data_IF_070999286477
#
_entry.id   IF_070999286477
#
_cell.length_a   1.000
_cell.length_b   1.000
_cell.length_c   1.000
_cell.angle_alpha   90.00
_cell.angle_beta   90.00
_cell.angle_gamma   90.00
#
_symmetry.space_group_name_H-M   'P 1'
#
loop_
_entity.id
_entity.type
_entity.pdbx_description
1 polymer ?
#
# COMPACT_ATOMS: atom_id res chain seq x y z
N UNK A 1 -5.80 2.50 -15.83
CA UNK A 1 -5.54 2.31 -14.57
C UNK A 1 -4.22 2.37 -14.19
N UNK A 2 -4.08 2.39 -12.68
CA UNK A 2 -2.43 3.03 -11.94
C UNK A 2 -1.80 3.72 -12.77
N UNK A 3 -2.23 4.78 -13.30
CA UNK A 3 -1.65 5.72 -14.28
C UNK A 3 -0.30 6.68 -14.27
N UNK A 4 0.04 6.47 -12.20
CA UNK A 4 0.72 7.10 -11.88
C UNK A 4 2.13 6.30 -12.03
N UNK A 5 2.12 4.98 -12.73
CA UNK A 5 3.13 4.10 -13.36
C UNK A 5 3.85 4.70 -14.95
N UNK A 6 3.10 6.06 -15.30
CA UNK A 6 3.52 6.76 -16.20
C UNK A 6 4.87 7.52 -15.92
N UNK A 7 5.15 8.05 -14.63
CA UNK A 7 5.98 9.12 -14.28
C UNK A 7 6.61 8.65 -13.49
N UNK A 8 8.02 8.87 -13.35
CA UNK A 8 8.81 9.17 -12.75
C UNK A 8 8.57 9.39 -11.45
N UNK A 9 7.92 10.52 -11.02
CA UNK A 9 7.66 10.97 -10.19
C UNK A 9 6.59 9.98 -9.27
N UNK A 10 5.90 8.91 -10.07
CA UNK A 10 5.26 8.01 -9.19
C UNK A 10 5.66 7.03 -8.85
N UNK A 11 5.02 6.33 -7.38
CA UNK A 11 5.39 5.08 -6.54
C UNK A 11 5.96 4.23 -7.11
N UNK A 12 5.21 3.59 -8.32
CA UNK A 12 5.75 2.14 -8.97
C UNK A 12 5.84 2.95 -10.32
N UNK A 13 7.01 3.68 -10.34
CA UNK A 13 7.74 3.60 -12.41
C UNK A 13 7.82 2.61 -13.34
N UNK A 14 6.98 1.84 -13.93
CA UNK A 14 7.10 1.30 -15.14
C UNK A 14 7.59 2.21 -16.47
N UNK A 15 8.90 1.63 -16.83
CA UNK A 15 9.15 2.24 -18.17
C UNK A 15 8.08 1.57 -19.35
N UNK A 16 7.66 0.28 -19.32
CA UNK A 16 6.68 -0.28 -20.23
C UNK A 16 5.34 0.60 -20.38
N UNK A 17 4.75 1.26 -19.45
CA UNK A 17 4.34 2.40 -19.55
C UNK A 17 3.67 3.31 -20.31
N UNK A 18 5.30 3.73 -20.77
CA UNK A 18 5.45 4.85 -21.39
C UNK A 18 5.30 4.30 -23.37
N UNK A 19 5.44 2.96 -23.13
CA UNK A 19 4.96 2.02 -24.55
C UNK A 19 3.50 2.40 -24.90
N UNK A 20 2.54 3.00 -24.45
CA UNK A 20 1.19 2.94 -24.25
C UNK A 20 1.46 4.32 -25.68
N UNK A 21 2.31 4.85 -25.36
CA UNK A 21 2.06 6.12 -26.21
C UNK A 21 2.71 6.40 -27.69
N UNK A 22 3.50 5.23 -27.48
CA UNK A 22 3.94 4.95 -28.73
C UNK A 22 2.71 3.73 -29.52
N UNK A 23 2.14 2.84 -29.04
CA UNK A 23 1.20 2.59 -29.58
C UNK A 23 0.08 3.59 -30.21
N UNK A 24 -0.26 4.71 -29.12
CA UNK A 24 -1.83 5.49 -29.41
C UNK A 24 -1.29 6.45 -30.88
N UNK A 25 0.13 6.04 -31.03
CA UNK A 25 0.67 6.65 -32.28
C UNK A 25 0.74 5.91 -33.41
N UNK A 26 0.06 4.96 -33.61
CA UNK A 26 0.27 4.21 -34.62
C UNK A 26 -1.58 3.42 -34.77
N UNK A 27 -2.59 4.80 -33.93
CA UNK A 27 -3.73 3.96 -34.37
C UNK A 27 -3.72 5.42 -35.50
N UNK A 28 -5.26 4.64 -36.12
CA UNK A 28 -5.57 5.47 -37.44
C UNK A 28 -6.25 6.92 -36.88
N UNK A 29 -6.46 6.70 -35.93
CA UNK A 29 -7.46 8.17 -34.87
C UNK A 29 -6.95 7.80 -33.31
N UNK A 30 -6.91 8.84 -32.76
CA UNK A 30 -6.96 9.11 -31.86
C UNK A 30 -7.95 8.62 -30.48
N UNK A 31 -7.81 7.67 -30.04
CA UNK A 31 -8.90 7.10 -29.56
C UNK A 31 -9.55 8.28 -27.71
N UNK A 32 -10.54 8.42 -27.21
CA UNK A 32 -10.86 8.98 -25.87
C UNK A 32 -9.55 8.28 -24.89
N UNK A 33 -8.90 9.21 -24.02
CA UNK A 33 -8.18 8.93 -22.86
C UNK A 33 -8.52 8.49 -21.76
N UNK A 34 -8.59 7.86 -20.62
CA UNK A 34 -8.89 8.24 -19.24
C UNK A 34 -7.62 7.17 -18.87
N UNK A 35 -7.67 8.15 -17.26
CA UNK A 35 -6.14 8.13 -16.69
C UNK A 35 -6.84 7.81 -15.36
N UNK A 36 -6.63 6.76 -14.42
CA UNK A 36 -7.14 6.57 -13.31
C UNK A 36 -5.76 5.87 -12.25
N UNK A 37 -5.86 6.69 -10.82
CA UNK A 37 -5.07 6.23 -9.79
C UNK A 37 -5.46 6.67 -8.86
N UNK A 38 -4.99 5.64 -7.44
CA UNK A 38 -5.82 5.93 -5.95
C UNK A 38 -4.65 6.74 -5.31
N UNK A 39 -3.72 6.85 -5.89
CA UNK A 39 -2.49 7.63 -5.19
C UNK A 39 -2.00 8.58 -6.24
N UNK A 40 -2.56 10.13 -6.41
CA UNK A 40 -1.27 10.66 -7.42
C UNK A 40 -1.09 12.03 -6.47
N UNK A 41 0.08 12.90 -6.18
CA UNK A 41 0.19 13.93 -5.61
C UNK A 41 -0.11 14.98 -7.00
N UNK A 42 -0.27 16.03 -6.59
CA UNK A 42 -0.54 17.09 -7.44
C UNK A 42 0.60 16.81 -8.77
N UNK A 43 1.94 16.61 -8.15
CA UNK A 43 2.86 16.85 -9.20
C UNK A 43 3.40 15.41 -10.00
N UNK A 44 2.42 14.14 -9.47
CA UNK A 44 2.16 12.64 -10.34
C UNK A 44 0.84 13.52 -10.99
N UNK A 45 0.27 13.61 -10.49
CA UNK A 45 -1.06 13.95 -11.93
C UNK A 45 -0.74 15.36 -13.25
N UNK A 46 -0.04 16.14 -12.55
CA UNK A 46 0.38 16.92 -13.75
C UNK A 46 1.52 16.21 -14.65
N UNK A 47 2.36 15.45 -14.08
CA UNK A 47 3.25 14.80 -15.08
C UNK A 47 2.76 13.44 -15.74
N UNK A 48 1.10 12.87 -15.30
CA UNK A 48 0.44 12.23 -16.41
C UNK A 48 -0.49 12.95 -17.32
N UNK A 49 -0.38 14.02 -17.17
CA UNK A 49 -1.41 14.65 -17.70
C UNK A 49 -0.57 15.08 -19.78
N UNK A 50 0.74 15.68 -18.58
CA UNK A 50 1.68 15.91 -19.81
C UNK A 50 2.36 14.65 -20.95
N UNK A 51 2.62 13.27 -19.91
CA UNK A 51 3.18 12.32 -20.53
C UNK A 51 2.16 11.67 -21.27
N UNK A 52 0.70 11.50 -21.17
CA UNK A 52 0.00 10.43 -21.69
C UNK A 52 -0.85 12.18 -23.00
N UNK A 53 -0.18 13.31 -22.73
CA UNK A 53 -0.49 14.55 -23.68
C UNK A 53 -2.02 14.00 -23.78
N UNK A 54 -2.84 14.17 -22.75
CA UNK A 54 -4.17 14.68 -22.25
C UNK A 54 -4.75 15.60 -23.07
N UNK A 55 -5.68 15.43 -23.98
CA UNK A 55 -5.94 17.00 -24.29
C UNK A 55 -7.47 17.76 -23.54
N UNK A 56 -6.90 19.08 -23.29
CA UNK A 56 -8.58 19.25 -22.34
C UNK A 56 -8.75 18.42 -21.32
N UNK A 57 -8.11 17.72 -20.63
CA UNK A 57 -8.81 16.75 -19.70
C UNK A 57 -9.95 17.13 -18.71
N UNK A 58 -10.79 16.69 -18.52
CA UNK A 58 -11.62 16.52 -17.51
C UNK A 58 -10.95 16.30 -15.74
N UNK A 59 -10.41 16.47 -14.92
CA UNK A 59 -10.02 16.24 -13.93
C UNK A 59 -10.21 16.45 -12.58
N UNK A 60 -11.32 14.87 -12.18
CA UNK A 60 -11.43 14.91 -10.58
C UNK A 60 -10.59 14.47 -10.05
N UNK A 61 -10.72 15.24 -8.42
CA UNK A 61 -9.88 14.39 -7.78
C UNK A 61 -11.45 14.37 -6.69
N UNK A 62 -11.24 13.05 -5.60
CA UNK A 62 -12.22 12.83 -4.85
C UNK A 62 -11.08 12.63 -3.78
N UNK A 63 -11.76 13.27 -2.58
CA UNK A 63 -10.90 13.22 -1.24
C UNK A 63 -9.97 11.98 -0.92
N UNK A 64 -8.88 12.35 -0.13
CA UNK A 64 -7.91 11.15 0.04
C UNK A 64 -8.88 10.55 2.03
N UNK A 65 -9.70 11.50 2.77
CA UNK A 65 -9.78 11.25 3.65
C UNK A 65 -10.78 10.61 4.23
N UNK A 66 -10.70 9.02 4.58
CA UNK A 66 -11.47 7.83 5.18
C UNK A 66 -11.86 7.96 6.66
N UNK A 67 -12.94 8.77 7.35
CA UNK A 67 -12.87 9.36 8.53
C UNK A 67 -13.51 7.67 9.12
N UNK A 68 -13.80 6.87 8.98
CA UNK A 68 -14.04 5.69 9.26
C UNK A 68 -12.86 4.85 9.45
N UNK A 69 -11.34 5.07 8.97
CA UNK A 69 -10.85 4.36 8.99
C UNK A 69 -9.75 5.20 10.22
N UNK A 70 -9.50 4.07 11.89
CA UNK A 70 -8.52 4.57 12.88
C UNK A 70 -7.15 4.06 12.72
N UNK A 71 -5.41 5.11 12.79
CA UNK A 71 -4.72 4.97 12.45
C UNK A 71 -3.86 5.17 13.73
N UNK A 72 -2.93 4.27 13.57
CA UNK A 72 -2.01 4.09 14.90
C UNK A 72 -0.56 3.91 14.04
N UNK A 73 0.63 4.20 14.99
CA UNK A 73 1.72 3.66 14.48
C UNK A 73 2.33 3.47 16.31
N UNK A 74 2.78 2.07 16.10
CA UNK A 74 3.32 1.38 17.27
C UNK A 74 4.56 1.29 16.99
N UNK A 75 5.62 0.73 18.20
CA UNK A 75 7.10 0.58 18.21
C UNK A 75 7.47 -0.57 19.24
N UNK A 76 7.15 -1.68 18.72
CA UNK A 76 6.92 -3.09 20.12
C UNK A 76 8.18 -3.51 20.24
N UNK A 77 8.91 -3.55 21.46
CA UNK A 77 10.31 -4.57 21.45
C UNK A 77 9.85 -5.73 20.64
N UNK A 78 8.61 -6.62 20.58
CA UNK A 78 8.65 -7.91 19.92
C UNK A 78 7.02 -7.31 19.37
N UNK A 79 7.77 -7.61 17.76
CA UNK A 79 6.11 -7.08 17.04
C UNK A 79 4.88 -8.57 17.14
N UNK A 80 5.72 -9.92 17.05
CA UNK A 80 4.79 -11.08 17.18
C UNK A 80 4.03 -11.14 18.42
N UNK A 81 4.56 -10.76 19.48
CA UNK A 81 3.66 -10.85 20.85
C UNK A 81 2.85 -9.64 20.78
N UNK A 82 3.03 -7.84 20.20
CA UNK A 82 2.08 -7.28 20.31
C UNK A 82 0.79 -7.80 19.17
N UNK A 83 1.46 -8.57 17.71
CA UNK A 83 0.29 -8.62 16.65
C UNK A 83 -0.63 -9.70 17.90
N UNK A 84 0.33 -10.35 18.85
CA UNK A 84 -0.76 -11.36 19.48
C UNK A 84 -1.95 -11.31 20.05
N UNK A 85 -1.32 -10.10 21.06
CA UNK A 85 -2.31 -9.57 21.78
C UNK A 85 -3.38 -8.92 21.52
N UNK A 86 -2.80 -8.12 19.92
CA UNK A 86 -4.01 -7.51 19.14
C UNK A 86 -4.95 -7.87 18.96
N UNK A 87 -4.63 -9.16 17.77
CA UNK A 87 -5.71 -10.00 17.31
C UNK A 87 -6.63 -10.80 18.43
N UNK A 88 -5.91 -11.28 19.53
CA UNK A 88 -6.86 -11.50 20.72
C UNK A 88 -7.55 -10.85 21.42
N UNK A 89 -7.37 -9.38 21.69
CA UNK A 89 -8.28 -8.72 22.14
C UNK A 89 -9.46 -8.02 20.82
N UNK A 90 -8.93 -8.48 19.49
CA UNK A 90 -10.08 -8.18 18.27
C UNK A 90 -10.66 -9.37 18.52
N UNK A 91 -10.55 -10.21 18.71
CA UNK A 91 -11.76 -11.33 18.53
C UNK A 91 -12.32 -11.67 19.59
N UNK A 92 -11.85 -11.12 20.77
CA UNK A 92 -13.02 -11.27 22.12
C UNK A 92 -14.01 -9.77 21.89
N UNK A 93 -13.60 -8.42 21.16
CA UNK A 93 -14.51 -7.50 20.55
C UNK A 93 -15.06 -7.77 19.54
N UNK A 94 -15.06 -8.42 18.32
CA UNK A 94 -15.34 -8.50 17.45
C UNK A 94 -15.07 -9.90 17.02
N UNK A 95 -15.65 -11.20 17.10
CA UNK A 95 -15.62 -12.39 17.04
C UNK A 95 -15.87 -12.81 15.20
N UNK A 96 -14.33 -13.41 14.85
CA UNK A 96 -15.02 -13.65 13.21
C UNK A 96 -14.59 -12.14 11.93
N UNK A 97 -14.24 -10.97 12.86
CA UNK A 97 -13.40 -10.09 11.99
C UNK A 97 -12.43 -10.39 10.75
N UNK A 98 -12.30 -10.12 9.90
CA UNK A 98 -11.51 -10.16 8.25
C UNK A 98 -10.32 -9.11 8.75
N UNK A 99 -8.97 -9.71 8.54
CA UNK A 99 -8.32 -8.55 8.51
C UNK A 99 -6.93 -8.86 7.50
N UNK A 100 -6.12 -7.64 7.23
CA UNK A 100 -4.66 -8.32 6.12
C UNK A 100 -3.85 -7.60 7.13
N UNK A 101 -2.62 -8.58 7.31
CA UNK A 101 -1.43 -8.36 7.73
C UNK A 101 -0.41 -8.10 6.61
N UNK A 102 -0.10 -6.73 6.35
CA UNK A 102 0.97 -6.84 5.69
C UNK A 102 2.31 -6.94 5.79
N UNK A 103 3.30 -7.70 5.58
CA UNK A 103 4.58 -8.05 5.63
C UNK A 103 5.82 -7.82 4.79
N UNK A 104 6.75 -7.13 4.53
CA UNK A 104 7.89 -6.69 3.89
C UNK A 104 8.44 -7.68 3.05
N UNK A 105 8.85 -8.72 3.55
CA UNK A 105 9.13 -10.03 2.69
C UNK A 105 8.71 -11.44 2.93
N UNK A 106 8.82 -12.17 1.57
CA UNK A 106 8.27 -13.18 1.73
C UNK A 106 8.62 -14.40 3.13
N UNK A 107 9.49 -14.38 3.48
CA UNK A 107 10.32 -15.37 4.65
C UNK A 107 9.23 -14.58 5.76
N UNK A 108 8.94 -13.20 6.18
CA UNK A 108 8.16 -12.88 7.38
C UNK A 108 6.62 -13.00 6.92
N UNK A 109 6.12 -13.52 5.43
CA UNK A 109 4.63 -14.19 5.60
C UNK A 109 4.86 -15.17 6.09
N UNK A 110 5.10 -16.21 5.85
CA UNK A 110 5.22 -18.04 6.09
C UNK A 110 5.92 -17.73 7.33
N UNK A 111 6.74 -17.06 8.13
CA UNK A 111 7.49 -17.01 9.27
C UNK A 111 5.33 -16.45 10.30
N UNK A 112 5.21 -15.46 10.03
CA UNK A 112 3.93 -14.73 10.78
C UNK A 112 2.83 -16.01 10.63
N UNK A 113 2.86 -16.30 9.04
CA UNK A 113 1.37 -16.92 8.56
C UNK A 113 1.63 -18.23 9.75
N UNK A 114 2.63 -19.14 9.93
CA UNK A 114 2.74 -20.38 10.47
C UNK A 114 2.66 -19.81 12.08
N UNK A 115 3.25 -19.10 12.75
CA UNK A 115 3.10 -18.88 13.99
C UNK A 115 1.34 -18.72 14.72
N UNK A 116 0.51 -17.60 14.03
CA UNK A 116 -0.50 -17.37 14.09
C UNK A 116 -1.64 -18.87 13.63
N UNK A 117 -1.02 -19.74 13.12
CA UNK A 117 -1.30 -20.81 12.71
C UNK A 117 -1.64 -21.57 13.77
N UNK A 118 -0.35 -22.06 14.72
CA UNK A 118 -0.35 -22.82 15.76
C UNK A 118 -0.81 -22.12 17.11
N UNK A 119 -1.15 -20.49 16.94
CA UNK A 119 -1.79 -20.01 18.23
C UNK A 119 -2.95 -19.97 17.65
N UNK A 120 -4.00 -21.02 16.65
CA UNK A 120 -5.21 -21.07 16.70
C UNK A 120 -6.04 -20.09 15.91
N UNK A 121 -5.29 -19.17 15.01
CA UNK A 121 -6.17 -18.72 14.35
C UNK A 121 -6.23 -18.91 13.21
N UNK A 122 -7.27 -18.16 12.23
CA UNK A 122 -8.20 -19.03 10.95
C UNK A 122 -7.14 -18.00 10.04
N UNK A 123 -6.05 -18.44 9.36
CA UNK A 123 -5.52 -17.51 9.10
C UNK A 123 -4.95 -18.19 7.25
N UNK A 124 -4.69 -17.42 6.16
CA UNK A 124 -3.73 -18.25 4.81
C UNK A 124 -2.93 -16.53 4.32
N UNK A 125 -2.30 -17.25 3.56
CA UNK A 125 -1.05 -16.38 3.08
C UNK A 125 -0.80 -15.87 1.63
N UNK A 126 -0.46 -14.49 1.04
CA UNK A 126 -0.20 -14.38 -0.12
C UNK A 126 0.53 -13.64 -0.44
N UNK A 127 1.97 -14.25 -1.40
CA UNK A 127 3.11 -13.77 -1.88
C UNK A 127 3.67 -13.84 -3.50
N UNK A 128 4.83 -13.38 -3.83
CA UNK A 128 4.77 -13.64 -5.78
C UNK A 128 5.50 -15.12 -5.94
N UNK A 129 5.76 -15.65 -4.27
CA UNK A 129 7.02 -17.12 -4.41
C UNK A 129 5.70 -18.26 -4.58
N UNK A 130 4.56 -17.88 -4.38
CA UNK A 130 3.80 -19.28 -4.31
C UNK A 130 3.40 -19.70 -6.18
N UNK A 131 2.39 -20.54 -6.21
CA UNK A 131 1.82 -21.21 -7.37
C UNK A 131 0.63 -20.23 -7.78
N UNK A 132 0.34 -20.22 -8.95
CA UNK A 132 -0.66 -19.82 -9.35
C UNK A 132 -1.97 -19.94 -8.98
N UNK A 133 -2.18 -21.58 -8.66
CA UNK A 133 -3.33 -22.06 -8.11
C UNK A 133 -3.27 -22.06 -6.09
N UNK A 134 -1.89 -21.86 -5.88
CA UNK A 134 -2.08 -21.70 -4.04
C UNK A 134 -2.55 -20.25 -3.95
N UNK A 135 -1.98 -19.02 -5.00
CA UNK A 135 -2.40 -17.69 -4.95
C UNK A 135 -3.79 -17.55 -5.09
N UNK A 136 -4.47 -18.01 -5.86
CA UNK A 136 -6.02 -18.60 -6.16
C UNK A 136 -6.27 -18.47 -4.90
N UNK A 137 -6.42 -19.81 -4.41
CA UNK A 137 -6.86 -20.41 -3.54
C UNK A 137 -7.18 -19.98 -2.10
N UNK A 138 -5.59 -19.44 -1.63
CA UNK A 138 -5.72 -18.33 -0.88
C UNK A 138 -6.29 -17.24 -0.92
N UNK A 139 -6.60 -16.73 -1.97
CA UNK A 139 -7.06 -15.30 -2.27
C UNK A 139 -9.11 -15.65 -1.91
N UNK A 140 -9.11 -16.72 -2.99
CA UNK A 140 -10.56 -17.24 -2.63
C UNK A 140 -11.14 -16.98 -0.95
N UNK A 141 -10.01 -18.09 -0.26
CA UNK A 141 -10.25 -18.56 1.13
C UNK A 141 -10.47 -16.87 2.03
N UNK A 142 -9.63 -16.06 1.73
CA UNK A 142 -9.91 -14.94 2.50
C UNK A 142 -11.11 -13.75 1.65
N UNK A 143 -11.56 -14.16 0.64
CA UNK A 143 -12.69 -13.28 -0.21
C UNK A 143 -13.93 -13.59 0.38
N UNK A 144 -14.06 -15.41 0.79
CA UNK A 144 -15.39 -16.00 1.21
C UNK A 144 -15.45 -16.60 2.50
N UNK A 145 -14.58 -15.72 3.49
CA UNK A 145 -14.33 -15.85 5.01
C UNK A 145 -13.89 -16.89 5.31
N UNK A 146 -13.85 -18.30 4.34
CA UNK A 146 -13.20 -19.76 4.68
C UNK A 146 -11.77 -19.22 5.69
N UNK A 147 -11.19 -18.27 5.60
CA UNK A 147 -9.77 -18.13 6.42
C UNK A 147 -10.46 -16.42 6.65
N UNK A 148 -10.26 -15.93 7.75
CA UNK A 148 -10.02 -14.40 8.48
C UNK A 148 -9.19 -13.75 8.47
N UNK A 149 -7.99 -14.21 8.27
CA UNK A 149 -6.79 -13.71 8.44
C UNK A 149 -5.94 -13.48 6.96
N UNK A 150 -5.57 -12.26 6.22
CA UNK A 150 -4.51 -12.85 5.09
C UNK A 150 -3.25 -12.17 5.79
N UNK A 151 -2.24 -12.95 5.87
CA UNK A 151 -0.86 -12.49 5.89
C UNK A 151 -0.36 -12.44 4.21
N UNK A 152 0.21 -11.17 4.09
CA UNK A 152 0.75 -10.78 2.62
C UNK A 152 2.03 -10.36 2.19
N UNK A 153 2.80 -10.07 1.26
CA UNK A 153 3.63 -8.82 0.86
C UNK A 153 2.09 -7.57 -0.35
N UNK A 154 2.94 -6.85 -0.17
CA UNK A 154 2.48 -5.66 -1.09
C UNK A 154 1.90 -6.31 -2.90
N UNK A 155 2.31 -7.78 -2.77
CA UNK A 155 1.89 -8.94 -4.13
C UNK A 155 0.84 -8.50 -4.12
N UNK A 156 -0.53 -8.51 -2.96
CA UNK A 156 -1.97 -9.16 -2.61
C UNK A 156 -2.56 -7.54 -2.46
N UNK A 157 -2.79 -7.32 -3.43
CA UNK A 157 -3.82 -6.14 -3.14
C UNK A 157 -4.31 -5.70 -4.53
N UNK A 158 -3.89 -5.67 -6.24
CA UNK A 158 -4.86 -5.62 -7.16
C UNK A 158 -5.44 -6.44 -7.24
N UNK A 159 -6.98 -5.98 -7.32
CA UNK A 159 -8.26 -6.60 -8.09
C UNK A 159 -9.07 -7.03 -6.68
N UNK A 160 -8.49 -6.79 -5.71
CA UNK A 160 -9.23 -7.50 -4.05
C UNK A 160 -10.31 -6.51 -3.71
N UNK A 161 -11.21 -6.86 -4.01
CA UNK A 161 -12.53 -6.30 -3.25
C UNK A 161 -13.36 -7.06 -2.36
N UNK A 162 -12.89 -7.12 -0.98
CA UNK A 162 -13.36 -7.72 0.22
C UNK A 162 -13.75 -5.82 1.08
N UNK A 163 -15.15 -5.48 1.02
CA UNK A 163 -15.64 -4.70 1.32
C UNK A 163 -15.57 -4.57 3.35
N UNK A 164 -15.68 -5.07 3.96
CA UNK A 164 -15.78 -5.99 4.89
C UNK A 164 -14.57 -6.15 5.61
N UNK A 165 -13.12 -5.61 5.29
CA UNK A 165 -11.90 -5.88 6.36
C UNK A 165 -12.17 -5.18 7.50
N UNK A 166 -12.29 -5.29 8.46
CA UNK A 166 -11.62 -4.58 10.04
C UNK A 166 -10.53 -4.18 10.79
N UNK A 167 -9.31 -4.86 9.93
CA UNK A 167 -8.21 -3.95 10.73
C UNK A 167 -7.03 -4.47 8.93
N UNK A 168 -6.53 -3.88 9.28
CA UNK A 168 -4.91 -3.83 8.24
C UNK A 168 -3.73 -3.09 9.32
N UNK A 169 -3.03 -4.18 9.15
CA UNK A 169 -1.48 -4.73 10.42
C UNK A 169 -0.57 -4.10 9.44
N UNK A 170 0.28 -3.69 9.60
CA UNK A 170 1.98 -3.36 8.65
C UNK A 170 2.55 -3.89 9.56
N UNK A 171 3.20 -5.19 9.76
CA UNK A 171 4.08 -5.92 10.50
C UNK A 171 5.60 -5.52 10.17
N UNK A 172 5.72 -5.08 8.89
CA UNK A 172 7.01 -3.98 8.58
C UNK A 172 6.33 -2.29 7.80
N UNK A 173 7.31 -1.67 8.44
CA UNK A 173 6.71 -0.24 7.76
C UNK A 173 6.87 -0.52 6.62
N UNK A 174 5.92 -0.13 5.37
CA UNK A 174 6.12 -0.09 3.86
C UNK A 174 7.35 1.08 3.68
N UNK A 175 7.64 1.13 2.17
CA UNK A 175 8.82 1.70 1.44
C UNK A 175 8.26 3.44 1.52
N UNK A 176 6.79 3.70 1.11
CA UNK A 176 6.30 4.57 1.00
C UNK A 176 4.99 4.99 1.25
N UNK A 177 4.56 6.33 1.52
CA UNK A 177 3.06 6.83 1.73
C UNK A 177 1.98 6.44 1.29
N UNK A 178 2.43 6.24 -0.38
CA UNK A 178 1.33 6.08 -1.39
C UNK A 178 1.35 4.32 -0.99
N UNK A 179 2.01 3.22 -0.84
CA UNK A 179 2.13 2.26 -0.80
C UNK A 179 1.27 1.55 0.35
N UNK A 180 1.45 2.47 1.96
CA UNK A 180 1.04 2.56 2.91
C UNK A 180 -0.34 3.04 3.24
N UNK A 181 -0.75 3.67 2.06
CA UNK A 181 -2.46 4.75 1.53
C UNK A 181 -2.76 3.47 1.07
N UNK A 182 -2.73 3.16 -0.03
CA UNK A 182 -3.26 1.95 -0.75
C UNK A 182 -3.50 0.58 0.00
N UNK A 183 -2.59 0.16 0.40
CA UNK A 183 -2.53 -1.11 1.89
C UNK A 183 -3.54 -0.97 2.82
N UNK A 184 -3.63 0.29 3.28
CA UNK A 184 -4.29 0.76 4.75
C UNK A 184 -6.07 0.67 4.23
N UNK A 185 -6.34 1.29 2.88
CA UNK A 185 -7.39 1.73 2.28
C UNK A 185 -7.88 0.52 1.84
N UNK A 186 -7.66 -0.49 2.27
CA UNK A 186 -8.47 -2.08 2.10
C UNK A 186 -9.46 -2.06 3.27
N UNK A 187 -8.96 -1.12 4.54
CA UNK A 187 -9.87 -1.36 5.58
C UNK A 187 -11.37 -0.83 5.32
N UNK A 188 -12.34 -1.12 5.92
CA UNK A 188 -13.42 -0.34 5.89
C UNK A 188 -14.23 0.09 4.28
N UNK A 189 -13.77 -0.45 3.92
CA UNK A 189 -14.95 -0.22 2.38
C UNK A 189 -16.35 0.03 2.41
N UNK A 190 -16.55 -0.84 3.35
CA UNK A 190 -18.34 -0.74 3.06
C UNK A 190 -18.38 1.00 3.86
N UNK A 191 -17.63 1.83 4.34
CA UNK A 191 -18.03 2.42 5.60
C UNK A 191 -17.64 2.63 6.76
N UNK A 192 -17.84 1.33 7.23
CA UNK A 192 -17.66 0.94 8.86
C UNK A 192 -16.79 0.76 9.71
N UNK A 193 -16.27 1.24 10.91
CA UNK A 193 -15.25 1.17 11.67
C UNK A 193 -14.40 0.54 11.56
N UNK A 194 -12.51 0.30 10.97
CA UNK A 194 -11.91 -0.17 11.10
C UNK A 194 -10.28 0.71 11.25
N UNK A 195 -9.54 -0.75 11.65
CA UNK A 195 -8.28 0.12 11.70
C UNK A 195 -7.03 -0.69 11.08
N UNK A 196 -6.17 0.72 10.87
CA UNK A 196 -4.77 0.58 10.15
C UNK A 196 -3.57 0.63 11.43
N UNK A 197 -3.19 -0.06 11.10
CA UNK A 197 -2.03 -0.40 12.55
C UNK A 197 -0.79 -0.80 11.94
N UNK A 198 0.64 0.07 12.25
CA UNK A 198 1.85 0.23 11.84
C UNK A 198 2.48 -0.18 12.93
N UNK A 199 3.07 -1.49 12.59
CA UNK A 199 4.48 -1.87 13.48
C UNK A 199 6.06 -1.44 12.87
N UNK A 200 6.85 -0.40 13.57
CA UNK A 200 7.95 -0.10 13.08
C UNK A 200 8.85 -0.12 14.04
N UNK A 201 9.99 -0.33 12.77
CA UNK A 201 11.28 -0.77 14.11
C UNK A 201 12.74 -0.48 13.22
N UNK A 202 13.67 0.83 13.77
CA UNK A 202 14.73 0.75 12.82
C UNK A 202 15.37 -0.24 11.58
N UNK A 203 15.04 -1.60 11.89
CA UNK A 203 15.57 -2.80 11.49
C UNK A 203 14.71 -2.00 9.86
N UNK A 204 13.57 -2.13 9.62
CA UNK A 204 13.07 -1.74 8.46
C UNK A 204 13.51 -0.83 7.32
N UNK A 205 13.81 0.29 8.14
CA UNK A 205 14.82 1.61 7.27
C UNK A 205 15.41 0.87 6.26
N UNK A 206 16.59 -0.04 7.05
CA UNK A 206 17.49 -0.70 6.78
C UNK A 206 16.81 -1.19 5.45
N UNK A 207 15.85 -2.64 5.86
CA UNK A 207 15.80 -3.18 4.91
C UNK A 207 14.87 -2.45 3.53
N UNK A 208 14.46 -1.36 3.59
CA UNK A 208 13.95 -0.62 2.61
C UNK A 208 14.63 -0.18 2.08
N UNK A 209 15.64 0.38 2.49
CA UNK A 209 17.16 0.96 1.57
C UNK A 209 17.99 -0.12 0.87
N UNK A 210 18.33 -1.13 1.33
CA UNK A 210 18.70 -2.19 0.45
C UNK A 210 17.61 -2.67 -0.37
N UNK A 211 16.16 -2.27 -0.36
CA UNK A 211 15.63 -3.09 -1.77
C UNK A 211 15.13 -1.69 -2.55
N UNK A 212 15.41 -0.45 -1.87
CA UNK A 212 15.88 0.52 -2.99
C UNK A 212 17.07 0.39 -3.91
N UNK A 213 17.99 0.32 -3.50
CA UNK A 213 19.37 0.20 -3.92
C UNK A 213 19.29 -1.42 -4.92
N UNK A 214 18.71 -2.34 -4.36
CA UNK A 214 18.99 -4.06 -5.34
C UNK A 214 17.77 -3.90 -5.80
N UNK A 215 16.80 -3.26 -6.06
CA UNK A 215 15.29 -3.68 -6.91
C UNK A 215 15.37 -4.25 -8.23
N UNK A 216 15.03 -5.00 -8.92
CA UNK A 216 14.57 -5.55 -10.23
C UNK A 216 14.10 -4.41 -11.20
N UNK A 217 13.54 -3.86 -10.39
CA UNK A 217 12.60 -2.64 -10.83
C UNK A 217 13.28 -1.42 -11.65
N UNK A 218 15.35 -1.42 -11.13
CA UNK A 218 16.07 -0.48 -11.45
C UNK A 218 17.36 -1.22 -12.64
N UNK A 219 16.37 -2.67 -13.19
CA UNK A 219 17.63 -2.92 -13.91
C UNK A 219 17.60 -2.68 -15.27
N UNK A 220 16.08 -2.08 -15.82
CA UNK A 220 15.47 -1.98 -16.88
C UNK A 220 15.81 -0.12 -17.41
N UNK A 221 16.57 0.09 -16.09
CA UNK A 221 16.70 1.79 -16.61
C UNK A 221 18.18 2.15 -17.03
N UNK A 222 18.41 3.44 -17.45
CA UNK A 222 19.48 3.54 -18.31
C UNK A 222 20.20 4.33 -16.72
N UNK A 223 21.27 4.69 -16.65
CA UNK A 223 22.26 5.33 -15.63
C UNK A 223 21.59 6.33 -14.90
N UNK A 224 20.91 7.45 -15.86
CA UNK A 224 20.35 8.87 -15.22
C UNK A 224 19.03 8.15 -14.72
N UNK A 225 18.58 7.85 -15.56
CA UNK A 225 17.20 7.34 -15.07
C UNK A 225 16.62 6.77 -13.72
N UNK A 226 17.95 5.55 -13.17
CA UNK A 226 18.13 4.91 -12.12
C UNK A 226 18.24 5.55 -10.90
N UNK A 227 19.62 6.54 -11.34
CA UNK A 227 19.56 7.72 -10.14
C UNK A 227 18.43 8.60 -9.75
N UNK A 228 17.99 8.71 -10.47
CA UNK A 228 16.66 10.09 -10.46
C UNK A 228 15.53 9.25 -9.34
N UNK A 229 15.17 8.25 -10.00
CA UNK A 229 14.32 6.89 -9.40
C UNK A 229 14.90 6.28 -7.67
N UNK A 230 16.29 6.09 -7.74
CA UNK A 230 16.75 5.98 -6.56
C UNK A 230 16.31 7.34 -5.21
N UNK A 231 16.77 8.45 -5.71
CA UNK A 231 16.96 9.83 -4.87
C UNK A 231 15.67 10.26 -4.75
N UNK A 232 14.55 9.86 -5.54
CA UNK A 232 13.17 9.73 -5.01
C UNK A 232 12.56 9.13 -4.50
N UNK A 233 12.72 7.78 -4.22
CA UNK A 233 12.30 6.55 -3.54
C UNK A 233 13.47 6.76 -1.93
N UNK A 234 14.69 6.97 -1.91
CA UNK A 234 14.49 7.39 -0.73
C UNK A 234 14.41 8.74 -0.06
N UNK A 235 13.72 10.21 -0.98
CA UNK A 235 12.75 10.77 -0.17
C UNK A 235 11.59 10.49 0.11
N UNK A 236 10.71 9.37 -0.44
CA UNK A 236 9.76 8.90 -0.20
C UNK A 236 9.66 7.73 1.13
N UNK A 237 10.63 7.04 0.96
CA UNK A 237 11.71 6.74 2.66
C UNK A 237 11.61 7.02 3.60
N UNK A 238 11.96 8.55 3.44
CA UNK A 238 12.14 9.83 4.44
C UNK A 238 10.87 9.97 5.16
N UNK A 239 9.97 10.92 3.89
CA UNK A 239 8.35 10.71 4.46
C UNK A 239 8.25 9.76 5.43
N UNK A 240 7.54 8.45 4.72
CA UNK A 240 7.29 7.39 5.60
C UNK A 240 8.09 7.04 7.09
N UNK A 241 9.51 7.46 6.79
CA UNK A 241 10.07 7.19 8.14
C UNK A 241 9.75 8.62 9.26
N UNK A 242 9.07 9.40 8.91
CA UNK A 242 8.73 10.51 9.59
C UNK A 242 7.37 10.43 9.99
N UNK A 243 6.49 10.03 9.26
CA UNK A 243 4.88 9.27 9.63
C UNK A 243 5.04 8.15 11.03
N UNK A 244 6.39 7.23 10.86
CA UNK A 244 6.18 6.67 12.00
C UNK A 244 6.78 7.53 13.28
N UNK A 245 7.08 9.15 13.02
CA UNK A 245 8.20 9.40 14.39
C UNK A 245 7.07 10.67 14.81
N UNK A 246 5.83 11.26 13.42
CA UNK A 246 5.48 12.24 14.05
C UNK A 246 4.45 12.45 15.13
N UNK A 247 4.53 13.31 16.19
CA UNK A 247 3.89 13.61 16.97
C UNK A 247 2.45 14.06 16.51
N UNK A 248 2.03 14.54 15.18
CA UNK A 248 0.94 15.28 15.04
C UNK A 248 0.10 14.41 14.66
N UNK A 249 -1.07 14.77 14.34
CA UNK A 249 -2.45 14.03 13.93
C UNK A 249 -2.38 12.85 12.39
N UNK A 250 -2.12 11.89 12.63
CA UNK A 250 -1.38 10.44 11.88
C UNK A 250 -2.34 10.88 10.62
N UNK A 251 -3.66 11.51 10.42
CA UNK A 251 -4.53 11.47 9.41
C UNK A 251 -3.91 12.57 8.60
N UNK A 252 -4.09 13.68 9.32
CA UNK A 252 -3.22 15.18 8.50
C UNK A 252 -1.91 14.79 8.16
N UNK A 253 -1.42 13.99 8.95
CA UNK A 253 -0.30 14.13 8.12
C UNK A 253 -0.26 12.90 6.54
N UNK A 254 -1.17 12.40 6.23
CA UNK A 254 -1.23 11.36 5.32
C UNK A 254 -2.22 12.59 4.03
N UNK A 255 -3.39 13.39 4.54
CA UNK A 255 -3.91 14.15 4.11
C UNK A 255 -2.86 15.48 3.19
N UNK A 256 -2.44 15.66 4.13
CA UNK A 256 -1.00 17.05 3.75
C UNK A 256 -0.04 16.10 2.97
N UNK A 257 0.22 15.30 3.14
CA UNK A 257 0.99 14.19 1.88
C UNK A 257 0.63 14.19 0.63
N UNK A 258 -0.75 14.27 0.66
CA UNK A 258 -1.01 13.93 -1.15
C UNK A 258 -1.85 15.42 -1.54
N UNK A 259 -1.48 16.57 -0.78
CA UNK A 259 -2.25 18.00 -0.98
C UNK A 259 -3.24 18.26 -0.18
N UNK A 260 -3.79 17.61 0.65
CA UNK A 260 -5.15 18.11 1.41
C UNK A 260 -4.66 19.07 2.17
N UNK A 261 -4.49 20.33 2.24
CA UNK A 261 -4.39 21.17 3.25
C UNK A 261 -5.52 21.17 4.85
N UNK A 262 -5.00 20.38 5.80
CA UNK A 262 -6.06 19.87 6.91
C UNK A 262 -5.17 20.47 8.51
N UNK A 263 -6.02 21.05 9.17
CA UNK A 263 -5.40 21.37 10.79
C UNK A 263 -5.87 20.48 11.70
N UNK A 264 -5.24 20.69 12.86
CA UNK A 264 -5.91 19.72 14.06
C UNK A 264 -5.82 18.79 14.22
N UNK A 265 -6.77 18.53 14.92
CA UNK A 265 -6.92 16.84 15.50
C UNK A 265 -8.05 16.35 14.91
N UNK A 266 -8.01 14.94 14.44
CA UNK A 266 -8.88 13.98 13.65
C UNK A 266 -9.76 13.38 15.07
N UNK A 267 -9.42 13.68 15.54
CA UNK A 267 -10.05 12.49 17.20
C UNK A 267 -9.88 10.96 16.30
N UNK A 268 -9.16 10.05 15.73
CA UNK A 268 -9.39 9.29 15.41
C UNK A 268 -7.37 8.58 14.78
N UNK A 269 -6.87 8.99 15.73
CA UNK A 269 -5.52 8.21 15.45
C UNK A 269 -4.88 8.22 16.94
#
# INVERSE_FOLDING_TARGET
DEAHCVSQWGQDFRPSYLKILEFLKKLPYRPVLTAYTATATAEVRDDIMDILNLRDPFVLTTGFDRENLYYAVKRPRDKYRELLSYLKEKEEKMPGSSGIIYCLSRKNVEEVCYQLREDGFSVTRYHAGLSDEERKENQEDFIYDRKQIMVATNAFGMGIDKPDVRFVVHYNMPKNMESYYQEAGRAGRDGEPAECILYYAPIDNRTNRFLIENGEENEELDAITKQIVMERDWERLRQMTFYCYTKECLRHYILNYFGEQTSGYCGNC
#
